data_IF_060575334872
#
_entry.id   IF_060575334872
#
_cell.length_a   1.000
_cell.length_b   1.000
_cell.length_c   1.000
_cell.angle_alpha   90.00
_cell.angle_beta   90.00
_cell.angle_gamma   90.00
#
_symmetry.space_group_name_H-M   'P 1'
#
loop_
_entity.id
_entity.type
_entity.pdbx_description
1 polymer ?
#
# COMPACT_ATOMS: atom_id res chain seq x y z
N UNK A 1 30.11 -30.34 13.01
CA UNK A 1 29.59 -30.34 11.50
C UNK A 1 28.43 -30.16 11.66
N UNK A 2 27.66 -31.67 12.14
CA UNK A 2 25.80 -31.73 12.17
C UNK A 2 25.50 -30.49 13.22
N UNK A 3 26.06 -30.37 14.20
CA UNK A 3 25.57 -29.35 15.16
C UNK A 3 25.50 -28.13 14.41
N UNK A 4 26.75 -27.77 13.62
CA UNK A 4 27.06 -26.36 12.56
C UNK A 4 25.78 -26.06 12.07
N UNK A 5 25.48 -27.31 11.38
CA UNK A 5 24.59 -27.16 10.22
C UNK A 5 23.15 -26.87 10.81
N UNK A 6 22.75 -27.42 11.85
CA UNK A 6 21.40 -27.12 12.69
C UNK A 6 21.74 -25.81 13.41
N UNK A 7 22.38 -25.39 13.51
CA UNK A 7 23.35 -23.69 14.30
C UNK A 7 22.72 -23.29 13.19
N UNK A 8 23.28 -23.14 11.53
CA UNK A 8 23.06 -22.33 11.09
C UNK A 8 21.49 -22.56 9.92
N UNK A 9 20.56 -23.63 10.06
CA UNK A 9 19.39 -23.68 9.80
C UNK A 9 18.64 -23.01 10.71
N UNK A 10 18.48 -22.76 11.77
CA UNK A 10 18.06 -22.31 12.82
C UNK A 10 18.21 -20.14 12.95
N UNK A 11 19.60 -20.43 12.67
CA UNK A 11 19.56 -19.17 12.08
C UNK A 11 19.30 -18.28 10.73
N UNK A 12 19.10 -19.30 9.73
CA UNK A 12 18.33 -18.39 8.86
C UNK A 12 16.73 -18.53 8.61
N UNK A 13 16.40 -19.65 9.32
CA UNK A 13 14.93 -19.64 9.95
C UNK A 13 14.50 -18.20 10.71
N UNK A 14 15.42 -17.90 11.64
CA UNK A 14 15.80 -16.67 12.75
C UNK A 14 15.19 -15.32 11.93
N UNK A 15 16.45 -15.60 10.95
CA UNK A 15 16.18 -14.05 9.88
C UNK A 15 15.55 -13.63 8.99
N UNK A 16 14.57 -15.09 8.27
CA UNK A 16 13.42 -14.93 7.66
C UNK A 16 12.37 -15.14 8.50
N UNK A 17 12.61 -15.18 9.81
CA UNK A 17 11.34 -14.72 10.91
C UNK A 17 11.02 -13.10 10.55
N UNK A 18 12.44 -12.25 11.52
CA UNK A 18 12.38 -11.28 10.94
C UNK A 18 12.21 -10.41 10.04
N UNK A 19 12.81 -10.70 8.64
CA UNK A 19 11.89 -10.34 7.42
C UNK A 19 10.52 -9.92 6.95
N UNK A 20 9.75 -11.24 7.62
CA UNK A 20 8.32 -11.35 7.64
C UNK A 20 7.71 -10.33 8.59
N UNK A 21 8.09 -10.36 9.92
CA UNK A 21 7.51 -9.66 10.47
C UNK A 21 7.78 -8.16 10.29
N UNK A 22 9.42 -7.36 9.56
CA UNK A 22 9.18 -6.49 8.96
C UNK A 22 8.31 -6.34 7.92
N UNK A 23 8.21 -7.02 6.95
CA UNK A 23 6.97 -7.10 5.85
C UNK A 23 5.60 -6.85 6.15
N UNK A 24 5.24 -7.24 7.46
CA UNK A 24 4.20 -7.50 7.70
C UNK A 24 3.82 -5.78 8.51
N UNK A 25 4.30 -5.78 9.50
CA UNK A 25 4.36 -4.03 10.06
C UNK A 25 4.21 -3.08 8.94
N UNK A 26 5.36 -3.08 7.49
CA UNK A 26 5.38 -2.40 6.62
C UNK A 26 3.40 -2.34 6.10
N UNK A 27 2.75 -3.66 5.84
CA UNK A 27 1.63 -3.26 5.18
C UNK A 27 0.64 -2.81 6.27
N UNK A 28 0.77 -3.38 7.37
CA UNK A 28 0.06 -3.18 8.62
C UNK A 28 -0.16 -1.44 8.22
N UNK A 29 0.98 -0.89 8.54
CA UNK A 29 1.08 0.44 8.67
C UNK A 29 0.34 1.33 6.74
N UNK A 30 0.85 0.61 6.30
CA UNK A 30 0.27 1.24 4.57
C UNK A 30 -1.69 0.87 4.74
N UNK A 31 -1.63 -0.61 5.56
CA UNK A 31 -3.57 -0.94 5.43
C UNK A 31 -4.23 0.27 6.29
N UNK A 32 -3.74 0.62 7.62
CA UNK A 32 -4.05 1.55 8.10
C UNK A 32 -3.90 3.36 7.56
N UNK A 33 -3.14 3.36 6.71
CA UNK A 33 -2.83 4.67 6.59
C UNK A 33 -3.87 4.70 4.89
N UNK A 34 -4.39 3.94 4.28
CA UNK A 34 -5.14 3.68 3.08
C UNK A 34 -6.62 4.16 3.68
N UNK A 35 -6.69 3.25 5.17
CA UNK A 35 -8.59 2.87 5.68
C UNK A 35 -8.47 3.93 6.06
N UNK A 36 -8.06 5.04 6.60
CA UNK A 36 -7.77 6.34 6.90
C UNK A 36 -8.01 7.58 5.87
N UNK A 37 -7.47 7.10 4.83
CA UNK A 37 -7.23 7.94 3.51
C UNK A 37 -9.12 7.86 3.33
N UNK A 38 -9.28 6.51 3.29
CA UNK A 38 -10.60 6.11 2.33
C UNK A 38 -11.87 6.94 3.32
N UNK A 39 -11.73 6.67 4.77
CA UNK A 39 -12.86 7.56 5.75
C UNK A 39 -12.73 9.46 5.53
N UNK A 40 -11.42 9.70 5.46
CA UNK A 40 -11.70 11.05 4.93
C UNK A 40 -11.99 11.32 3.66
N UNK A 41 -12.28 10.17 2.61
CA UNK A 41 -12.56 10.29 1.16
C UNK A 41 -14.41 10.45 1.72
N UNK A 42 -14.98 10.27 2.35
CA UNK A 42 -17.05 9.60 3.13
C UNK A 42 -16.85 11.26 3.39
N UNK A 43 -15.60 11.97 3.91
CA UNK A 43 -16.19 12.90 4.81
C UNK A 43 -15.48 14.20 3.95
N UNK A 44 -15.07 14.07 2.42
CA UNK A 44 -14.01 15.48 1.90
C UNK A 44 -15.37 15.60 0.43
N UNK A 45 -15.47 17.15 0.50
CA UNK A 45 -15.95 16.83 -0.78
C UNK A 45 -14.49 17.58 -1.70
N UNK A 46 -14.86 16.34 -2.92
CA UNK A 46 -14.26 17.05 -4.32
C UNK A 46 -14.45 18.46 -4.85
N UNK A 47 -13.52 19.15 -5.30
CA UNK A 47 -13.92 20.22 -5.58
C UNK A 47 -12.87 20.30 -7.15
N UNK A 48 -12.08 19.88 -6.42
CA UNK A 48 -10.68 20.00 -8.11
C UNK A 48 -10.02 19.11 -8.09
N UNK A 49 -9.51 18.55 -9.12
CA UNK A 49 -7.73 18.13 -8.98
C UNK A 49 -7.00 18.65 -9.99
N UNK A 50 -6.04 18.38 -9.65
CA UNK A 50 -4.59 19.00 -10.27
C UNK A 50 -4.00 17.96 -10.85
N UNK A 51 -3.69 18.42 -12.20
CA UNK A 51 -2.85 17.59 -13.22
C UNK A 51 -1.28 18.63 -13.30
N UNK A 52 -0.44 17.13 -12.86
CA UNK A 52 0.95 17.96 -12.77
C UNK A 52 1.45 16.81 -14.29
N UNK A 53 2.25 17.70 -14.86
CA UNK A 53 2.73 17.15 -16.54
C UNK A 53 4.11 17.71 -16.47
N UNK A 54 5.05 17.27 -17.70
CA UNK A 54 6.54 17.99 -17.97
C UNK A 54 6.28 18.20 -19.46
N UNK A 55 6.70 19.48 -19.83
CA UNK A 55 6.75 19.93 -21.21
C UNK A 55 8.52 19.39 -21.02
N UNK A 56 8.81 18.98 -22.91
CA UNK A 56 10.51 18.67 -23.11
C UNK A 56 10.87 20.53 -23.39
N UNK A 57 10.07 21.33 -23.31
CA UNK A 57 10.97 22.62 -23.86
C UNK A 57 10.77 23.78 -22.63
N UNK A 58 9.97 23.76 -21.24
CA UNK A 58 10.41 24.69 -20.54
C UNK A 58 10.64 24.24 -19.00
N UNK A 59 10.94 23.07 -18.77
CA UNK A 59 11.69 22.28 -17.91
C UNK A 59 10.64 22.88 -16.48
N UNK A 60 9.62 22.93 -16.67
CA UNK A 60 8.42 23.30 -15.15
C UNK A 60 7.30 22.67 -15.26
N UNK A 61 7.21 22.19 -14.11
CA UNK A 61 5.32 21.59 -13.71
C UNK A 61 4.30 21.80 -14.13
N UNK A 62 3.88 22.25 -15.05
CA UNK A 62 2.13 22.66 -15.02
C UNK A 62 1.31 22.31 -14.52
N UNK A 63 0.92 22.70 -13.15
CA UNK A 63 0.00 22.44 -12.45
C UNK A 63 -1.48 23.20 -12.90
N UNK A 64 -2.07 22.20 -13.45
CA UNK A 64 -3.49 22.78 -13.66
C UNK A 64 -4.38 22.43 -12.89
N UNK A 65 -5.03 23.05 -12.07
CA UNK A 65 -6.18 22.66 -11.74
C UNK A 65 -7.61 22.73 -12.62
N UNK A 66 -8.09 21.81 -12.18
CA UNK A 66 -9.32 21.29 -12.82
C UNK A 66 -10.37 21.31 -11.90
N UNK A 67 -11.23 22.03 -12.45
CA UNK A 67 -12.64 22.35 -11.16
C UNK A 67 -13.23 21.04 -11.83
N UNK A 68 -13.75 20.32 -10.72
CA UNK A 68 -14.75 19.20 -10.99
C UNK A 68 -16.13 19.90 -10.77
N UNK A 69 -17.09 19.82 -11.54
CA UNK A 69 -18.61 19.68 -11.69
C UNK A 69 -19.43 18.24 -11.57
N UNK A 70 -20.97 18.70 -10.92
CA UNK A 70 -21.82 17.74 -10.70
C UNK A 70 -21.40 16.46 -11.37
N UNK A 71 -21.47 15.66 -12.02
CA UNK A 71 -21.02 14.38 -11.93
C UNK A 71 -19.48 13.99 -12.35
N UNK A 72 -19.06 14.88 -12.30
CA UNK A 72 -17.45 14.57 -12.65
C UNK A 72 -17.10 14.70 -11.24
N UNK A 73 -17.45 14.85 -9.85
CA UNK A 73 -17.46 14.57 -8.75
C UNK A 73 -17.47 13.65 -8.57
N UNK A 74 -18.19 12.81 -8.75
CA UNK A 74 -18.83 11.48 -8.60
C UNK A 74 -18.30 10.87 -9.24
N UNK A 75 -17.74 10.66 -10.11
CA UNK A 75 -16.69 9.96 -11.00
C UNK A 75 -15.58 10.07 -10.23
N UNK A 76 -14.95 10.90 -10.22
CA UNK A 76 -13.15 10.99 -9.49
C UNK A 76 -13.48 10.22 -8.21
N UNK A 77 -14.30 10.70 -7.31
CA UNK A 77 -14.73 10.01 -6.38
C UNK A 77 -14.91 8.55 -6.49
N UNK A 78 -15.78 8.22 -6.46
CA UNK A 78 -15.93 6.52 -7.21
C UNK A 78 -14.33 5.82 -7.44
N UNK A 79 -13.87 6.76 -8.92
CA UNK A 79 -12.23 6.23 -9.26
C UNK A 79 -11.20 6.09 -8.01
N UNK A 80 -11.11 7.04 -7.00
CA UNK A 80 -10.31 7.17 -6.17
C UNK A 80 -10.65 6.14 -4.88
N UNK A 81 -11.76 5.77 -4.68
CA UNK A 81 -12.32 4.93 -3.78
C UNK A 81 -12.31 3.34 -3.82
N UNK A 82 -12.40 3.22 -5.27
CA UNK A 82 -12.41 2.03 -6.27
C UNK A 82 -11.13 1.15 -5.37
N UNK A 83 -9.58 2.64 -5.91
CA UNK A 83 -8.87 2.26 -6.12
C UNK A 83 -8.03 2.11 -4.36
N UNK A 84 -8.29 2.88 -3.65
CA UNK A 84 -8.37 2.56 -2.44
C UNK A 84 -8.81 1.31 -1.62
N UNK A 85 -9.74 0.73 -2.13
CA UNK A 85 -10.36 -0.61 -1.86
C UNK A 85 -9.35 -1.34 -2.44
N UNK A 86 -9.30 -1.17 -3.69
CA UNK A 86 -8.28 -2.17 -4.19
C UNK A 86 -6.56 -3.10 -3.12
N UNK A 87 -6.50 -1.48 -2.74
CA UNK A 87 -5.26 -1.66 -2.60
C UNK A 87 -5.26 -2.35 -0.83
N UNK A 88 -6.90 -2.29 -0.31
CA UNK A 88 -6.28 -2.62 0.84
C UNK A 88 -6.71 -3.97 0.85
N UNK A 89 -7.12 -4.40 -0.15
CA UNK A 89 -7.34 -6.14 -0.93
C UNK A 89 -5.47 -5.85 -0.77
N UNK A 90 -5.11 -5.82 -1.75
CA UNK A 90 -3.88 -6.13 -2.08
C UNK A 90 -3.03 -6.26 -0.60
N UNK A 91 -3.09 -5.05 0.46
CA UNK A 91 -2.23 -5.35 1.50
C UNK A 91 -2.52 -6.50 2.70
N UNK A 92 -3.71 -6.88 2.65
CA UNK A 92 -4.76 -8.08 3.25
C UNK A 92 -3.83 -9.16 2.91
N UNK A 93 -4.20 -9.22 1.48
CA UNK A 93 -3.62 -10.27 0.79
C UNK A 93 -1.83 -10.63 1.10
N UNK A 94 -1.22 -9.70 1.46
CA UNK A 94 0.30 -9.64 1.24
C UNK A 94 0.41 -9.91 2.81
N UNK A 95 -0.20 -9.26 4.07
CA UNK A 95 -0.28 -9.99 4.66
C UNK A 95 -0.79 -11.65 5.10
N UNK A 96 -1.68 -11.57 4.84
CA UNK A 96 -2.21 -13.06 4.77
C UNK A 96 -0.92 -14.24 4.17
N UNK A 97 -0.42 -13.65 3.04
CA UNK A 97 0.53 -14.72 2.61
C UNK A 97 1.69 -14.69 3.40
N UNK A 98 2.42 -13.61 4.54
CA UNK A 98 3.08 -13.87 5.42
C UNK A 98 3.26 -14.24 6.40
N UNK A 99 1.72 -14.40 6.76
CA UNK A 99 1.56 -15.12 8.05
C UNK A 99 1.55 -16.53 7.41
N UNK A 100 1.00 -17.42 6.33
CA UNK A 100 1.21 -18.00 5.87
C UNK A 100 2.64 -19.15 5.48
N UNK A 101 3.57 -18.11 5.46
CA UNK A 101 4.73 -18.55 5.29
C UNK A 101 5.40 -18.37 6.53
N UNK A 102 5.44 -17.79 7.71
CA UNK A 102 6.01 -17.69 9.34
C UNK A 102 5.22 -19.14 9.42
N UNK A 103 3.94 -19.31 9.16
CA UNK A 103 3.26 -20.88 9.58
C UNK A 103 4.19 -22.23 9.47
N UNK A 104 4.64 -21.98 7.86
CA UNK A 104 5.51 -23.00 7.36
C UNK A 104 6.84 -23.30 7.96
N UNK A 105 7.08 -21.91 8.29
CA UNK A 105 8.55 -21.56 9.09
C UNK A 105 8.83 -22.48 10.41
N UNK A 106 7.74 -22.24 11.41
CA UNK A 106 7.51 -22.69 12.45
C UNK A 106 6.91 -23.95 12.89
N UNK A 107 6.65 -24.90 11.55
CA UNK A 107 6.44 -26.32 11.82
C UNK A 107 7.53 -27.09 11.66
#
# INVERSE_FOLDING_TARGET
>A
MMEDKRKEEIKSKADRINDLNEKIDFYKKKLEDTMDMLEFLDTFECHAISLTGYSEDEGYRECVPMPLRDNDIIEVENLIEEKLRNRINEYDDEIIKAYQELDELLK
#
